data_IF_607079887299
#
_entry.id   IF_607079887299
#
_cell.length_a   1.000
_cell.length_b   1.000
_cell.length_c   1.000
_cell.angle_alpha   90.00
_cell.angle_beta   90.00
_cell.angle_gamma   90.00
#
_symmetry.space_group_name_H-M   'P 1'
#
loop_
_entity.id
_entity.type
_entity.pdbx_description
1 polymer ?
#
# COMPACT_ATOMS: atom_id res chain seq x y z
N UNK A 1 -3.72 27.29 -0.27
CA UNK A 1 -4.08 25.81 0.81
C UNK A 1 -4.61 25.08 -0.60
N UNK A 2 -4.13 24.67 -1.31
CA UNK A 2 -4.86 24.17 -2.47
C UNK A 2 -4.25 22.42 -2.22
N UNK A 3 -4.84 22.08 -1.42
CA UNK A 3 -4.57 20.78 -0.94
C UNK A 3 -5.18 19.72 -1.72
N UNK A 4 -4.31 19.62 -3.05
CA UNK A 4 -4.84 17.94 -3.61
C UNK A 4 -4.75 17.00 -3.06
N UNK A 5 -6.23 16.59 -2.39
CA UNK A 5 -6.39 15.11 -2.05
C UNK A 5 -6.15 13.92 -2.52
N UNK A 6 -5.33 13.11 -1.91
CA UNK A 6 -4.61 11.70 -1.85
C UNK A 6 -6.02 10.84 -2.21
N UNK A 7 -6.62 10.58 -3.45
CA UNK A 7 -7.30 9.52 -3.42
C UNK A 7 -7.19 8.15 -3.99
N UNK A 8 -7.36 6.99 -3.40
CA UNK A 8 -7.35 5.71 -3.64
C UNK A 8 -8.42 5.21 -3.95
N UNK A 9 -7.96 4.60 -5.46
CA UNK A 9 -9.43 3.99 -5.98
C UNK A 9 -9.36 2.15 -5.43
N UNK A 10 -10.56 2.13 -5.05
CA UNK A 10 -10.77 0.68 -5.39
C UNK A 10 -11.73 0.04 -6.30
N UNK A 11 -11.82 -1.40 -5.60
CA UNK A 11 -12.36 -2.46 -6.13
C UNK A 11 -13.83 -1.85 -7.45
N UNK A 12 -14.45 -0.62 -5.90
CA UNK A 12 -15.33 -0.69 -6.37
C UNK A 12 -15.85 0.55 -5.48
N UNK A 13 -15.32 2.59 -6.68
CA UNK A 13 -15.63 3.68 -6.23
C UNK A 13 -14.05 3.91 -5.62
N UNK A 14 -13.94 4.79 -4.87
CA UNK A 14 -13.03 6.02 -4.47
C UNK A 14 -12.95 6.42 -3.06
N UNK A 15 -11.44 6.64 -2.19
CA UNK A 15 -11.47 7.10 -1.09
C UNK A 15 -10.85 8.20 -0.67
N UNK A 16 -11.26 9.44 -0.91
CA UNK A 16 -10.41 10.98 -1.14
C UNK A 16 -9.91 11.29 0.24
N UNK A 17 -8.79 11.84 0.48
CA UNK A 17 -8.58 12.75 2.03
C UNK A 17 -7.53 13.08 2.16
N UNK A 18 -7.60 14.56 2.82
CA UNK A 18 -6.41 14.76 2.98
C UNK A 18 -5.38 14.20 3.53
N UNK A 19 -3.92 14.52 2.95
CA UNK A 19 -2.64 13.74 3.03
C UNK A 19 -1.73 14.74 2.65
N UNK A 20 -0.91 14.55 3.44
CA UNK A 20 0.95 15.25 3.57
C UNK A 20 1.39 14.61 2.53
N UNK A 21 2.41 15.22 1.46
CA UNK A 21 3.36 14.95 0.43
C UNK A 21 4.39 13.74 1.11
N UNK A 22 4.73 14.97 2.28
CA UNK A 22 5.74 14.08 2.97
C UNK A 22 5.12 12.66 3.58
N UNK A 23 3.91 12.35 3.93
CA UNK A 23 3.65 10.93 3.97
C UNK A 23 3.42 10.25 3.02
N UNK A 24 2.81 10.90 2.15
CA UNK A 24 2.91 10.18 1.01
C UNK A 24 4.34 9.54 0.17
N UNK A 25 5.27 10.24 0.37
CA UNK A 25 6.55 9.55 0.80
C UNK A 25 6.78 8.84 1.51
N UNK A 26 6.57 8.57 2.52
CA UNK A 26 6.88 7.69 3.02
C UNK A 26 5.97 6.03 2.85
N UNK A 27 4.86 6.57 2.62
CA UNK A 27 3.83 5.72 2.06
C UNK A 27 4.74 4.85 0.94
N UNK A 28 5.20 5.64 0.06
CA UNK A 28 6.15 5.33 -1.17
C UNK A 28 6.85 4.31 -0.86
N UNK A 29 7.52 4.94 -0.13
CA UNK A 29 8.90 4.15 0.51
C UNK A 29 8.52 2.67 1.03
N UNK A 30 7.31 2.73 1.85
CA UNK A 30 7.14 1.40 2.68
C UNK A 30 6.99 -0.03 1.61
N UNK A 31 5.92 0.86 0.09
CA UNK A 31 5.02 0.07 -0.73
C UNK A 31 6.50 -0.57 -1.51
N UNK A 32 7.12 0.31 -1.31
CA UNK A 32 8.41 -0.03 -2.19
C UNK A 32 9.30 -1.25 -1.55
N UNK A 33 9.03 -1.33 -0.58
CA UNK A 33 9.75 -2.33 0.58
C UNK A 33 9.00 -3.23 0.35
N UNK A 34 7.80 -3.56 0.82
CA UNK A 34 6.78 -4.59 0.37
C UNK A 34 7.17 -5.04 -1.30
N UNK A 35 7.17 -4.05 -2.36
CA UNK A 35 7.25 -5.24 -3.81
C UNK A 35 8.90 -5.40 -4.06
N UNK A 36 9.73 -5.43 -2.70
CA UNK A 36 10.87 -6.41 -2.86
C UNK A 36 10.34 -7.88 -2.10
N UNK A 37 9.85 -7.40 -0.58
CA UNK A 37 9.42 -8.84 0.05
C UNK A 37 8.68 -9.46 -1.01
N UNK A 38 6.92 -9.05 -1.89
CA UNK A 38 7.14 -9.71 -2.77
C UNK A 38 7.09 -10.32 -3.76
N UNK A 39 8.87 -10.13 -4.32
CA UNK A 39 9.93 -10.90 -5.41
C UNK A 39 10.61 -11.73 -4.58
N UNK A 40 10.61 -11.38 -3.10
CA UNK A 40 11.59 -12.15 -2.56
C UNK A 40 10.70 -13.62 -2.46
N UNK A 41 9.34 -13.94 -1.61
CA UNK A 41 8.43 -14.82 -1.79
C UNK A 41 8.36 -15.60 -3.18
N UNK A 42 8.45 -15.16 -4.32
CA UNK A 42 7.96 -15.48 -5.16
C UNK A 42 8.56 -15.72 -6.20
N UNK A 43 9.99 -15.82 -5.77
CA UNK A 43 11.12 -16.23 -6.41
C UNK A 43 11.70 -17.82 -6.32
N UNK A 44 11.54 -18.45 -7.67
CA UNK A 44 11.35 -19.86 -7.78
C UNK A 44 12.71 -20.61 -6.77
N UNK A 45 12.66 -21.85 -5.98
CA UNK A 45 13.32 -21.93 -5.36
C UNK A 45 14.46 -22.59 -6.49
N UNK A 46 15.77 -22.76 -6.24
CA UNK A 46 16.90 -23.05 -6.92
C UNK A 46 17.14 -24.69 -7.30
N UNK A 47 16.94 -25.82 -8.03
CA UNK A 47 16.89 -26.91 -7.72
C UNK A 47 17.91 -27.43 -6.82
N UNK A 48 17.04 -27.91 -6.01
CA UNK A 48 17.44 -28.32 -4.35
C UNK A 48 17.92 -27.40 -3.37
N UNK A 49 17.63 -26.60 -3.87
CA UNK A 49 16.89 -25.41 -2.59
C UNK A 49 15.90 -25.18 -1.26
N UNK A 50 16.20 -25.35 -0.24
CA UNK A 50 15.18 -25.35 0.87
C UNK A 50 14.17 -24.46 0.73
N UNK A 51 12.87 -24.69 1.67
CA UNK A 51 11.98 -23.42 1.56
C UNK A 51 12.07 -22.40 1.89
N UNK A 52 11.15 -21.36 1.11
CA UNK A 52 11.36 -19.85 0.94
C UNK A 52 10.86 -19.18 2.12
N UNK A 53 12.34 -18.27 2.79
CA UNK A 53 12.30 -17.66 3.64
C UNK A 53 10.78 -16.67 3.78
N UNK A 54 9.84 -17.08 5.04
CA UNK A 54 8.87 -15.88 4.82
C UNK A 54 9.35 -14.60 5.46
N UNK A 55 8.62 -13.82 4.51
CA UNK A 55 9.28 -12.13 4.90
C UNK A 55 8.29 -11.47 5.96
N UNK A 56 8.17 -10.64 6.76
CA UNK A 56 7.59 -10.09 7.41
C UNK A 56 6.30 -9.29 6.38
N UNK A 57 5.30 -9.32 7.38
CA UNK A 57 4.35 -8.43 6.84
C UNK A 57 4.35 -7.12 6.90
N UNK A 58 3.68 -5.77 6.20
CA UNK A 58 3.87 -4.78 6.28
C UNK A 58 2.48 -4.26 6.68
N UNK A 59 2.90 -3.24 7.84
CA UNK A 59 2.54 -2.96 8.92
C UNK A 59 2.40 -1.37 8.96
N UNK A 60 2.07 -0.75 7.89
CA UNK A 60 2.13 0.92 8.02
C UNK A 60 1.04 1.60 8.77
N UNK A 61 1.52 2.76 9.66
CA UNK A 61 0.73 3.47 10.15
C UNK A 61 1.03 4.87 10.16
N UNK A 62 -0.02 5.77 9.62
CA UNK A 62 0.23 7.43 9.76
C UNK A 62 -1.04 7.83 10.41
N UNK A 63 -0.56 8.90 11.62
CA UNK A 63 -1.22 9.27 12.23
C UNK A 63 -1.66 10.69 12.25
N UNK A 64 -2.68 11.31 11.93
CA UNK A 64 -2.51 12.83 11.71
C UNK A 64 -4.18 13.56 11.65
N UNK A 65 -4.42 14.08 10.39
CA UNK A 65 -5.90 14.65 10.02
C UNK A 65 -6.91 13.64 10.13
N UNK A 66 -6.55 12.64 9.32
CA UNK A 66 -6.95 11.13 9.00
C UNK A 66 -5.69 10.34 9.37
N UNK A 67 -6.53 8.97 10.22
CA UNK A 67 -5.81 7.88 10.41
C UNK A 67 -5.62 6.85 9.45
N UNK A 68 -4.47 6.62 8.22
CA UNK A 68 -4.39 5.86 7.06
C UNK A 68 -3.44 4.31 8.09
N UNK A 69 -4.03 3.30 7.94
CA UNK A 69 -3.45 2.06 7.97
C UNK A 69 -3.23 1.27 6.42
N UNK A 70 -2.36 0.56 6.37
CA UNK A 70 -2.05 -0.08 5.28
C UNK A 70 -1.26 -1.54 5.57
N UNK A 71 -2.21 -2.67 5.77
CA UNK A 71 -1.79 -3.72 5.98
C UNK A 71 -1.52 -4.69 4.35
N UNK A 72 -0.10 -5.75 4.78
CA UNK A 72 0.15 -6.45 3.57
C UNK A 72 0.95 -7.68 4.46
N UNK A 73 0.37 -9.12 3.66
CA UNK A 73 1.33 -10.30 4.26
C UNK A 73 1.39 -10.51 2.78
N UNK A 74 2.85 -10.50 2.44
CA UNK A 74 3.86 -11.01 1.12
C UNK A 74 3.76 -12.12 1.04
N UNK A 75 3.82 -13.35 2.13
CA UNK A 75 3.36 -14.55 1.81
C UNK A 75 2.33 -15.70 1.39
N UNK A 76 1.44 -14.92 1.00
CA UNK A 76 -0.06 -15.36 0.85
C UNK A 76 -0.63 -15.12 -1.02
N UNK A 77 0.07 -14.26 -1.62
CA UNK A 77 -0.11 -13.97 -2.97
C UNK A 77 1.09 -14.64 -3.57
N UNK A 78 0.48 -15.26 -4.46
CA UNK A 78 0.90 -16.36 -5.73
C UNK A 78 2.21 -15.05 -6.42
N UNK A 79 1.96 -13.72 -6.86
CA UNK A 79 2.65 -13.06 -7.57
C UNK A 79 2.62 -11.72 -6.85
N UNK A 80 3.37 -10.48 -7.33
CA UNK A 80 3.42 -9.24 -6.81
C UNK A 80 2.42 -8.61 -7.49
N UNK A 81 1.90 -8.81 -8.47
CA UNK A 81 0.52 -8.18 -9.21
C UNK A 81 -0.62 -8.85 -9.11
N UNK A 82 -0.65 -9.76 -8.32
CA UNK A 82 -1.99 -10.56 -7.27
C UNK A 82 -2.46 -10.08 -6.28
N UNK A 83 -1.15 -8.99 -5.56
CA UNK A 83 -1.37 -8.85 -3.99
C UNK A 83 -2.36 -7.54 -4.02
N UNK A 84 -2.94 -8.12 -3.13
CA UNK A 84 -4.14 -6.90 -2.17
C UNK A 84 -3.58 -6.53 -1.01
N UNK A 85 -4.02 -4.77 -0.59
CA UNK A 85 -3.67 -4.30 0.59
C UNK A 85 -4.91 -4.57 1.29
N UNK A 86 -5.06 -4.69 2.58
CA UNK A 86 -6.29 -4.01 3.55
C UNK A 86 -5.88 -2.46 3.82
N UNK A 87 -6.58 -1.47 3.35
CA UNK A 87 -6.50 0.08 3.56
C UNK A 87 -7.44 -0.09 4.62
N UNK A 88 -7.15 1.08 5.64
CA UNK A 88 -8.21 1.35 6.94
C UNK A 88 -7.90 2.91 6.39
N UNK A 89 -8.61 3.34 6.13
CA UNK A 89 -8.85 5.29 6.16
C UNK A 89 -9.95 5.52 7.06
N UNK A 90 -9.78 6.43 8.07
CA UNK A 90 -10.29 6.41 9.40
C UNK A 90 -9.84 8.28 9.89
N UNK A 91 -11.56 8.95 9.74
CA UNK A 91 -11.54 9.73 10.79
C UNK A 91 -12.40 10.09 11.94
N UNK A 92 -12.95 11.35 12.45
CA UNK A 92 -13.70 11.14 13.44
C UNK A 92 -14.66 10.71 13.47
N UNK A 93 -15.40 10.18 12.29
CA UNK A 93 -17.11 10.51 11.25
C UNK A 93 -16.85 8.95 10.71
N UNK A 94 -16.16 8.67 10.03
CA UNK A 94 -16.35 7.53 9.08
C UNK A 94 -14.66 6.92 9.22
N UNK A 95 -15.28 5.52 9.25
CA UNK A 95 -14.02 4.32 9.45
C UNK A 95 -14.14 3.24 7.95
N UNK A 96 -13.60 3.51 7.29
CA UNK A 96 -13.70 2.95 5.64
C UNK A 96 -12.20 1.92 5.89
N UNK A 97 -12.77 0.70 6.06
CA UNK A 97 -11.78 -0.91 5.88
C UNK A 97 -12.35 -1.74 4.62
N UNK A 98 -11.01 -1.86 3.36
CA UNK A 98 -11.58 -2.36 2.67
C UNK A 98 -9.94 -3.10 1.63
N UNK A 99 -9.94 -3.85 0.91
CA UNK A 99 -9.00 -4.47 0.39
C UNK A 99 -8.84 -3.74 -1.13
N UNK A 100 -7.58 -3.39 -1.71
CA UNK A 100 -7.21 -2.25 -2.61
C UNK A 100 -6.34 -3.37 -3.78
N UNK A 101 -6.24 -3.39 -4.44
CA UNK A 101 -5.03 -3.58 -5.58
C UNK A 101 -4.01 -3.13 -5.20
N UNK A 102 -2.62 -3.77 -4.77
CA UNK A 102 -1.57 -2.98 -4.75
C UNK A 102 -0.74 -1.96 -5.62
N UNK A 103 -0.87 -2.50 -6.80
CA UNK A 103 -0.28 -1.82 -8.19
C UNK A 103 -1.21 -0.64 -8.73
N UNK A 104 -2.63 -0.53 -8.28
CA UNK A 104 -3.85 0.47 -8.07
C UNK A 104 -2.90 1.12 -7.15
N UNK A 105 -3.01 1.16 -6.07
CA UNK A 105 -2.24 2.75 -4.77
C UNK A 105 -1.24 2.29 -4.95
N UNK A 106 -0.47 2.01 -6.28
CA UNK A 106 1.24 2.46 -6.38
C UNK A 106 0.66 3.88 -7.42
N UNK A 107 0.24 3.34 -8.32
CA UNK A 107 -0.32 4.57 -9.16
C UNK A 107 -0.78 5.70 -8.77
N UNK A 108 -2.24 5.11 -8.16
CA UNK A 108 -2.82 6.61 -7.21
C UNK A 108 -1.72 7.34 -6.66
N UNK A 109 -0.55 6.87 -5.57
CA UNK A 109 0.18 8.21 -4.59
C UNK A 109 1.42 8.20 -5.62
N UNK A 110 1.46 7.29 -6.68
CA UNK A 110 2.63 8.21 -7.77
C UNK A 110 1.59 9.17 -8.38
N UNK A 111 1.30 9.53 -8.86
CA UNK A 111 -0.12 10.50 -9.65
C UNK A 111 -0.40 11.67 -8.48
N UNK A 112 -0.97 11.20 -7.39
CA UNK A 112 -0.32 11.99 -6.33
C UNK A 112 0.65 13.01 -6.09
N UNK A 113 1.34 12.29 -6.13
CA UNK A 113 3.37 12.73 -5.90
C UNK A 113 3.56 13.65 -7.01
N UNK A 114 3.20 12.99 -8.17
CA UNK A 114 3.11 14.40 -9.40
C UNK A 114 2.94 15.50 -8.96
N UNK A 115 1.59 15.55 -8.74
CA UNK A 115 0.00 16.54 -8.89
C UNK A 115 1.15 17.54 -7.65
N UNK A 116 1.70 16.86 -6.48
CA UNK A 116 2.24 18.09 -5.54
C UNK A 116 3.72 17.87 -5.27
N UNK A 117 4.54 17.64 -6.43
CA UNK A 117 5.50 18.10 -6.59
C UNK A 117 5.94 19.25 -7.56
#
# INVERSE_FOLDING_TARGET
MSSTPLTLNLGEGSVSFSFSPQAARELKAAIDELMTSLKAVTAKPTPGGGKVTPQPPLEYRYTGEVFLEVFCNPNIWPTPFAAKVLLTVRNVNLRVTTEAELTRVIEDINQYLEQVG
#
